data_IF_338481024656
#
_entry.id   IF_338481024656
#
_cell.length_a   1.000
_cell.length_b   1.000
_cell.length_c   1.000
_cell.angle_alpha   90.00
_cell.angle_beta   90.00
_cell.angle_gamma   90.00
#
_symmetry.space_group_name_H-M   'P 1'
#
loop_
_entity.id
_entity.type
_entity.pdbx_description
1 polymer ?
#
# COMPACT_ATOMS: atom_id res chain seq x y z
N UNK A 1 -15.28 7.93 11.16
CA UNK A 1 -15.60 6.29 10.71
C UNK A 1 -14.45 6.02 10.18
N UNK A 2 -13.39 5.32 10.37
CA UNK A 2 -12.36 4.64 9.79
C UNK A 2 -12.57 3.55 8.71
N UNK A 3 -13.11 4.01 7.25
CA UNK A 3 -13.51 3.31 6.17
C UNK A 3 -12.03 2.12 6.25
N UNK A 4 -12.47 1.07 6.51
CA UNK A 4 -11.45 -0.18 6.21
C UNK A 4 -11.42 -0.43 4.90
N UNK A 5 -10.58 -0.21 4.21
CA UNK A 5 -10.48 -0.03 3.16
C UNK A 5 -10.40 -1.82 2.46
N UNK A 6 -11.47 -2.32 1.96
CA UNK A 6 -11.58 -3.50 1.57
C UNK A 6 -10.59 -4.09 1.15
N UNK A 7 -9.78 -5.63 1.24
CA UNK A 7 -8.60 -5.87 0.10
C UNK A 7 -9.11 -6.45 -1.57
N UNK A 8 -8.34 -6.39 -2.38
CA UNK A 8 -8.64 -6.35 -3.30
C UNK A 8 -7.33 -6.97 -4.58
N UNK A 9 -7.80 -8.03 -5.29
CA UNK A 9 -6.91 -8.41 -6.06
C UNK A 9 -5.92 -7.20 -6.86
N UNK A 10 -4.78 -7.26 -7.28
CA UNK A 10 -3.96 -6.60 -8.06
C UNK A 10 -3.44 -7.14 -9.05
N UNK A 11 -3.51 -6.06 -10.33
CA UNK A 11 -2.70 -6.73 -11.62
C UNK A 11 -1.72 -6.22 -11.70
N UNK A 12 -0.54 -6.38 -12.21
CA UNK A 12 0.29 -5.96 -12.30
C UNK A 12 0.09 -5.48 -13.67
N UNK A 13 1.26 -4.65 -14.04
CA UNK A 13 1.55 -3.89 -15.68
C UNK A 13 1.49 -5.04 -16.83
N UNK A 14 2.22 -6.25 -15.86
CA UNK A 14 1.96 -6.98 -17.64
C UNK A 14 0.96 -7.92 -17.53
N UNK A 15 -0.12 -7.75 -17.40
CA UNK A 15 -1.54 -8.52 -16.75
C UNK A 15 -1.32 -9.53 -16.09
N UNK A 16 -0.35 -10.05 -15.33
CA UNK A 16 -0.24 -11.07 -14.11
C UNK A 16 -1.40 -10.33 -13.10
N UNK A 17 -1.68 -11.65 -12.31
CA UNK A 17 -2.10 -11.26 -11.25
C UNK A 17 -0.86 -11.30 -10.16
N UNK A 18 -0.94 -10.46 -9.23
CA UNK A 18 -0.09 -9.99 -7.76
C UNK A 18 -0.30 -11.29 -6.79
N UNK A 19 0.51 -12.41 -6.47
CA UNK A 19 0.39 -12.91 -5.40
C UNK A 19 1.45 -12.98 -4.66
N UNK A 20 1.48 -13.21 -3.59
CA UNK A 20 2.71 -13.43 -2.56
C UNK A 20 3.26 -14.84 -2.56
N UNK A 21 4.94 -14.50 -3.01
CA UNK A 21 5.71 -16.25 -3.45
C UNK A 21 5.94 -16.20 -2.11
N UNK A 22 5.34 -16.11 -0.85
CA UNK A 22 5.92 -16.72 0.45
C UNK A 22 4.55 -17.41 1.09
N UNK A 23 3.38 -17.17 0.40
CA UNK A 23 2.29 -17.54 1.75
C UNK A 23 1.05 -17.85 0.42
N UNK A 24 1.32 -17.60 -0.58
CA UNK A 24 0.13 -17.62 -1.53
C UNK A 24 -0.94 -16.56 -1.70
N UNK A 25 -0.81 -15.90 -0.60
CA UNK A 25 -1.72 -15.22 -0.64
C UNK A 25 -1.84 -14.09 -2.18
N UNK A 26 -3.41 -13.30 -2.76
CA UNK A 26 -3.82 -12.89 -3.41
C UNK A 26 -4.36 -11.72 -2.74
N UNK A 27 -5.05 -11.30 -1.71
CA UNK A 27 -5.07 -9.97 -1.76
C UNK A 27 -4.65 -8.80 -1.09
N UNK A 28 -4.61 -7.78 -1.44
CA UNK A 28 -3.88 -6.80 -0.78
C UNK A 28 -4.90 -5.43 -0.63
N UNK A 29 -4.56 -4.58 0.60
CA UNK A 29 -4.99 -3.59 0.77
C UNK A 29 -4.30 -2.14 -0.09
N UNK A 30 -4.77 -1.10 -0.35
CA UNK A 30 -4.31 -0.21 -0.83
C UNK A 30 -4.31 0.97 0.48
N UNK A 31 -2.66 1.89 0.33
CA UNK A 31 -2.83 2.67 1.94
C UNK A 31 -2.12 3.95 0.66
N UNK A 32 -2.71 5.37 0.81
CA UNK A 32 -1.47 6.25 0.37
C UNK A 32 -1.07 6.85 1.62
N UNK A 33 0.31 6.62 1.52
CA UNK A 33 0.99 7.13 2.19
C UNK A 33 2.10 8.35 2.01
N UNK A 34 2.27 9.35 2.68
CA UNK A 34 3.62 10.32 1.97
C UNK A 34 5.34 9.49 2.32
N UNK A 35 5.69 10.19 1.41
CA UNK A 35 7.54 8.59 1.05
C UNK A 35 8.89 9.34 2.53
N UNK A 36 8.10 10.56 3.20
CA UNK A 36 8.83 11.48 3.86
C UNK A 36 10.07 10.76 5.06
N UNK A 37 11.69 11.45 4.50
CA UNK A 37 12.14 10.99 5.90
C UNK A 37 12.11 12.11 6.95
N UNK A 38 12.30 11.67 8.17
CA UNK A 38 11.57 12.45 9.51
C UNK A 38 12.23 14.26 8.98
N UNK A 39 13.10 14.88 8.49
CA UNK A 39 13.66 16.03 7.96
C UNK A 39 12.96 16.84 7.10
N UNK A 40 11.98 16.25 6.35
CA UNK A 40 11.38 16.41 5.51
C UNK A 40 9.85 17.63 6.13
N UNK A 41 9.49 16.57 7.10
CA UNK A 41 8.34 17.24 7.70
C UNK A 41 8.82 18.48 8.66
N UNK A 42 10.16 18.25 9.03
CA UNK A 42 10.37 19.99 9.46
C UNK A 42 10.61 20.87 9.07
N UNK A 43 11.27 21.03 7.71
CA UNK A 43 11.50 21.86 6.60
C UNK A 43 10.46 22.32 6.05
N UNK A 44 9.10 22.21 5.77
CA UNK A 44 7.77 23.27 5.17
C UNK A 44 8.31 22.80 3.92
N UNK A 45 8.41 21.95 3.22
CA UNK A 45 8.59 21.14 1.96
C UNK A 45 7.93 20.25 1.43
N UNK A 46 6.40 20.07 1.75
CA UNK A 46 5.26 19.23 2.00
C UNK A 46 4.81 19.23 0.49
N UNK A 47 4.99 20.36 -0.12
CA UNK A 47 4.66 20.87 -1.22
C UNK A 47 5.75 19.85 -2.64
N UNK A 48 6.56 19.52 -2.04
CA UNK A 48 7.63 18.68 -2.98
C UNK A 48 7.49 16.88 -2.50
N UNK A 49 6.59 16.78 -1.62
CA UNK A 49 6.64 15.66 -1.11
C UNK A 49 6.12 14.63 -2.27
N UNK A 50 6.94 13.58 -2.75
CA UNK A 50 6.03 12.34 -3.65
C UNK A 50 5.03 11.79 -2.27
N UNK A 51 4.19 11.39 -3.10
CA UNK A 51 2.84 10.33 -2.43
C UNK A 51 2.98 9.61 -3.03
N UNK A 52 3.32 8.05 -2.49
CA UNK A 52 2.89 7.01 -3.23
C UNK A 52 1.77 6.04 -2.30
N UNK A 53 1.72 5.29 -3.32
CA UNK A 53 0.38 3.90 -3.16
C UNK A 53 1.00 3.37 -2.46
N UNK A 54 1.10 2.53 -1.12
CA UNK A 54 1.49 0.78 -0.70
C UNK A 54 0.60 -0.02 -1.28
N UNK A 55 0.88 -0.98 -1.17
CA UNK A 55 0.07 -2.34 -1.36
C UNK A 55 0.90 -3.35 -0.17
N UNK A 56 0.02 -3.86 0.81
CA UNK A 56 0.12 -4.74 1.72
C UNK A 56 -0.33 -5.29 1.87
N UNK A 57 -0.26 -7.11 1.99
CA UNK A 57 -1.00 -8.35 1.94
C UNK A 57 -2.01 -8.17 2.82
N UNK A 58 -2.79 -8.26 2.36
CA UNK A 58 -3.90 -8.93 3.74
C UNK A 58 -3.63 -9.86 4.17
N UNK A 59 -3.72 -10.68 5.32
CA UNK A 59 -4.18 -11.34 5.84
C UNK A 59 -4.75 -12.19 5.69
N UNK A 60 -5.05 -13.03 5.26
CA UNK A 60 -6.08 -14.44 5.13
C UNK A 60 -6.58 -14.89 7.23
N UNK A 61 -5.43 -14.39 7.85
CA UNK A 61 -5.84 -15.05 9.04
C UNK A 61 -6.85 -13.53 9.84
N UNK A 62 -7.77 -13.71 9.69
CA UNK A 62 -8.73 -13.25 10.36
C UNK A 62 -9.28 -13.91 11.10
N UNK A 63 -8.11 -13.78 12.70
CA UNK A 63 -8.61 -13.88 13.99
C UNK A 63 -7.90 -12.83 15.06
#
# INVERSE_FOLDING_TARGET
>A
MFGKEEPKHVTIRSGAQLDCLVCGGDLFFARKGQLNTAVASFFNLDWTNPSAVHWFLGSKDGD
#
